data_IF_451159285447
#
_entry.id   IF_451159285447
#
_cell.length_a   1.000
_cell.length_b   1.000
_cell.length_c   1.000
_cell.angle_alpha   90.00
_cell.angle_beta   90.00
_cell.angle_gamma   90.00
#
_symmetry.space_group_name_H-M   'P 1'
#
loop_
_entity.id
_entity.type
_entity.pdbx_description
1 polymer ?
#
# COMPACT_ATOMS: atom_id res chain seq x y z
N UNK A 1 -59.78 0.73 20.10
CA UNK A 1 -59.83 0.65 21.74
C UNK A 1 -59.03 -0.73 22.10
N UNK A 2 -57.99 -0.63 22.55
CA UNK A 2 -57.09 -0.26 24.06
C UNK A 2 -57.77 -1.20 24.82
N UNK A 3 -56.86 -2.34 25.50
CA UNK A 3 -57.09 -2.87 26.36
C UNK A 3 -55.40 -2.90 26.84
N UNK A 4 -54.88 -1.76 27.83
CA UNK A 4 -53.47 -2.47 28.22
C UNK A 4 -53.18 -3.14 29.06
N UNK A 5 -52.09 -4.50 28.96
CA UNK A 5 -51.65 -4.99 30.34
C UNK A 5 -50.46 -4.51 30.44
N UNK A 6 -51.11 -3.89 31.81
CA UNK A 6 -50.27 -3.40 32.68
C UNK A 6 -49.88 -4.51 33.45
N UNK A 7 -47.94 -4.65 33.34
CA UNK A 7 -47.28 -6.01 34.17
C UNK A 7 -46.35 -5.05 34.99
N UNK A 8 -46.31 -4.95 36.22
CA UNK A 8 -45.18 -4.34 37.17
C UNK A 8 -44.61 -5.40 37.68
N UNK A 9 -43.49 -5.41 37.38
CA UNK A 9 -42.37 -6.02 37.85
C UNK A 9 -41.11 -5.27 38.79
N UNK A 10 -40.88 -5.58 39.99
CA UNK A 10 -40.38 -4.75 41.13
C UNK A 10 -39.12 -4.37 40.90
N UNK A 11 -38.71 -2.96 41.42
CA UNK A 11 -37.44 -2.91 41.71
C UNK A 11 -36.56 -3.68 42.72
N UNK A 12 -35.64 -4.52 42.26
CA UNK A 12 -34.51 -5.06 43.41
C UNK A 12 -33.34 -4.19 43.76
N UNK A 13 -33.59 -2.87 44.57
CA UNK A 13 -32.84 -2.74 45.22
C UNK A 13 -31.27 -3.37 45.62
N UNK A 14 -30.40 -3.18 45.22
CA UNK A 14 -28.98 -3.79 45.63
C UNK A 14 -28.34 -2.17 46.39
N UNK A 15 -28.33 -2.57 47.53
CA UNK A 15 -27.53 -1.73 48.14
C UNK A 15 -26.25 -2.34 48.54
N UNK A 16 -25.23 -1.19 47.85
CA UNK A 16 -24.40 -1.81 47.71
C UNK A 16 -23.12 -1.30 48.84
N UNK A 17 -22.82 -1.77 49.89
CA UNK A 17 -21.79 -0.94 51.02
C UNK A 17 -20.60 -0.43 50.59
N UNK A 18 -20.45 0.60 50.35
CA UNK A 18 -19.24 1.33 50.00
C UNK A 18 -18.25 1.48 51.16
N UNK A 19 -17.13 0.90 50.78
CA UNK A 19 -15.90 0.54 51.10
C UNK A 19 -15.41 1.79 51.24
N UNK A 20 -14.39 2.08 52.42
CA UNK A 20 -13.71 3.83 52.21
C UNK A 20 -12.66 3.65 51.24
N UNK A 21 -12.12 4.34 50.76
CA UNK A 21 -11.43 4.73 49.81
C UNK A 21 -9.97 4.88 50.69
N UNK A 22 -8.83 4.53 50.56
CA UNK A 22 -7.53 5.25 51.14
C UNK A 22 -7.34 6.48 50.32
N UNK A 23 -7.21 7.68 51.23
CA UNK A 23 -6.88 8.52 50.49
C UNK A 23 -5.24 8.38 49.92
N UNK A 24 -4.94 9.12 48.67
CA UNK A 24 -3.53 9.23 48.36
C UNK A 24 -2.68 10.65 49.05
N UNK A 25 -1.80 10.34 49.83
CA UNK A 25 -1.22 11.72 50.29
C UNK A 25 0.22 11.62 49.15
N UNK A 26 0.95 12.83 49.00
CA UNK A 26 1.71 12.93 47.23
C UNK A 26 3.01 13.10 48.32
N UNK A 27 3.54 12.59 47.08
CA UNK A 27 5.14 12.58 46.93
C UNK A 27 5.83 11.45 47.39
N UNK A 28 6.15 10.35 46.41
CA UNK A 28 7.86 10.32 45.95
C UNK A 28 8.15 9.49 45.44
N UNK A 29 8.63 9.76 44.18
CA UNK A 29 8.68 8.69 42.77
C UNK A 29 8.89 9.24 41.35
N UNK A 30 9.22 10.02 40.89
CA UNK A 30 10.02 10.70 39.67
C UNK A 30 10.29 9.61 39.02
N UNK A 31 9.15 9.05 38.69
CA UNK A 31 9.34 7.76 37.61
C UNK A 31 9.88 9.16 36.37
N UNK A 32 11.07 9.17 36.08
CA UNK A 32 11.32 9.71 34.64
C UNK A 32 10.73 8.60 33.92
N UNK A 33 9.74 8.41 33.18
CA UNK A 33 9.44 7.66 31.63
C UNK A 33 10.32 8.68 30.91
N UNK A 34 11.52 7.37 31.11
CA UNK A 34 12.58 6.96 29.94
C UNK A 34 11.55 7.03 29.15
N UNK A 35 11.38 8.30 27.95
CA UNK A 35 10.98 8.01 26.74
C UNK A 35 12.29 7.50 25.94
N UNK A 36 12.15 5.73 25.89
CA UNK A 36 13.07 5.37 25.15
C UNK A 36 12.52 5.35 23.81
N UNK A 37 13.44 6.29 23.32
CA UNK A 37 13.80 6.51 22.06
C UNK A 37 13.72 5.34 21.12
N UNK A 38 12.82 4.07 21.17
CA UNK A 38 13.01 2.98 20.03
C UNK A 38 13.30 3.64 18.77
N UNK A 39 14.46 4.08 18.54
CA UNK A 39 14.77 3.99 17.41
C UNK A 39 14.45 2.83 16.91
N UNK A 40 13.68 2.64 16.35
CA UNK A 40 12.94 1.89 15.49
C UNK A 40 13.14 2.33 14.18
N UNK A 41 14.28 1.69 13.88
CA UNK A 41 14.77 2.30 12.18
C UNK A 41 13.77 1.11 11.79
N UNK A 42 12.91 1.74 11.05
CA UNK A 42 12.06 0.77 10.12
C UNK A 42 12.42 0.83 8.99
N UNK A 43 13.10 -0.58 8.70
CA UNK A 43 14.29 -1.00 7.28
C UNK A 43 13.10 -0.28 6.39
N UNK A 44 13.34 0.59 5.75
CA UNK A 44 12.42 1.29 4.79
C UNK A 44 12.61 0.36 3.54
N UNK A 45 12.28 -0.89 3.83
CA UNK A 45 12.34 -1.92 2.82
C UNK A 45 11.72 -1.16 1.46
N UNK A 46 12.35 -1.25 0.12
CA UNK A 46 12.19 -0.32 -0.86
C UNK A 46 12.58 -0.55 -2.39
N UNK A 47 11.96 -0.73 -3.19
CA UNK A 47 12.42 -1.19 -4.60
C UNK A 47 13.03 -0.65 -5.37
N UNK A 48 14.71 -0.90 -5.81
CA UNK A 48 15.96 -0.43 -6.41
C UNK A 48 15.92 -0.29 -7.84
N UNK A 49 15.56 1.09 -8.35
CA UNK A 49 14.52 1.28 -9.62
C UNK A 49 16.17 1.44 -10.54
N UNK A 50 15.81 1.04 -12.23
CA UNK A 50 17.47 1.82 -12.37
C UNK A 50 16.69 1.99 -14.15
N UNK A 51 16.94 3.31 -14.97
CA UNK A 51 16.45 3.23 -16.17
C UNK A 51 17.31 4.30 -16.92
N UNK A 52 17.14 4.89 -18.06
CA UNK A 52 18.03 5.76 -18.76
C UNK A 52 18.33 6.82 -17.98
N UNK A 53 17.76 6.83 -17.34
CA UNK A 53 17.53 8.38 -16.77
C UNK A 53 18.43 8.21 -14.93
N UNK A 54 18.87 7.12 -14.92
CA UNK A 54 19.84 7.07 -13.53
C UNK A 54 18.96 5.99 -12.76
N UNK A 55 19.46 5.79 -11.27
CA UNK A 55 19.06 4.68 -10.26
C UNK A 55 17.60 5.75 -9.43
N UNK A 56 16.84 5.11 -9.01
CA UNK A 56 16.04 5.62 -7.70
C UNK A 56 15.65 4.69 -6.67
N UNK A 57 14.60 5.08 -6.03
CA UNK A 57 14.30 3.68 -4.88
C UNK A 57 12.51 4.05 -4.91
N UNK A 58 11.41 3.47 -4.94
CA UNK A 58 10.14 3.36 -4.80
C UNK A 58 10.19 2.70 -3.04
N UNK A 59 10.00 3.37 -1.77
CA UNK A 59 9.48 3.18 -0.70
C UNK A 59 8.60 2.22 -1.00
N UNK A 60 8.39 0.82 -0.54
CA UNK A 60 7.63 -0.42 -0.21
C UNK A 60 5.89 0.29 0.27
N UNK A 61 5.94 1.41 1.23
CA UNK A 61 4.98 2.34 1.53
C UNK A 61 4.12 2.85 0.68
N UNK A 62 5.17 3.72 -0.25
CA UNK A 62 4.41 4.31 -1.84
C UNK A 62 3.81 3.71 -2.50
N UNK A 63 4.67 2.47 -2.83
CA UNK A 63 4.10 1.45 -3.62
C UNK A 63 2.91 0.43 -3.29
N UNK A 64 2.47 0.58 -1.81
CA UNK A 64 1.41 -0.14 -0.86
C UNK A 64 0.06 1.16 -0.97
N UNK A 65 0.37 2.21 -1.27
CA UNK A 65 -0.45 3.28 -1.01
C UNK A 65 -0.81 3.77 -3.11
N UNK A 66 0.47 3.02 -3.98
CA UNK A 66 -0.09 3.16 -5.15
C UNK A 66 -1.07 1.98 -5.17
N UNK A 67 -1.19 1.07 -5.08
CA UNK A 67 -1.61 0.04 -5.27
C UNK A 67 -3.45 0.34 -4.61
N UNK A 68 -3.42 0.75 -3.11
CA UNK A 68 -4.78 1.23 -2.30
C UNK A 68 -5.38 2.17 -3.78
N UNK A 69 -4.61 3.10 -3.78
CA UNK A 69 -5.51 4.20 -5.11
C UNK A 69 -5.44 3.83 -6.00
N UNK A 70 -5.06 2.37 -7.11
CA UNK A 70 -5.67 1.85 -8.09
C UNK A 70 -6.49 1.52 -7.78
N UNK A 71 -6.85 0.28 -6.78
CA UNK A 71 -8.14 -0.40 -6.67
C UNK A 71 -8.31 -1.71 -8.07
N UNK A 72 -9.33 -1.95 -8.66
CA UNK A 72 -9.23 -2.89 -9.55
C UNK A 72 -9.43 -2.18 -10.93
N UNK A 73 -10.05 -1.32 -10.70
CA UNK A 73 -11.40 -0.39 -11.91
C UNK A 73 -10.52 0.61 -12.42
N UNK A 74 -10.29 0.88 -13.50
CA UNK A 74 -9.78 1.99 -14.45
C UNK A 74 -10.69 3.26 -14.05
N UNK A 75 -9.98 4.18 -13.80
CA UNK A 75 -10.61 5.59 -13.92
C UNK A 75 -10.09 6.35 -15.11
N UNK A 76 -10.54 7.52 -15.22
CA UNK A 76 -10.69 8.53 -15.84
C UNK A 76 -8.49 8.61 -16.89
N UNK A 77 -7.88 7.90 -15.95
CA UNK A 77 -6.31 7.77 -16.28
C UNK A 77 -6.29 6.99 -17.24
N UNK A 78 -7.22 6.02 -17.30
CA UNK A 78 -7.11 4.47 -17.99
C UNK A 78 -6.31 4.02 -16.75
N UNK A 79 -5.73 4.16 -15.71
CA UNK A 79 -5.43 3.24 -15.09
C UNK A 79 -6.37 3.05 -13.12
N UNK A 80 -5.66 1.86 -12.92
CA UNK A 80 -5.21 1.02 -13.34
C UNK A 80 -5.59 -0.06 -14.37
N UNK A 81 -4.84 -0.68 -15.01
CA UNK A 81 -5.02 -1.36 -16.36
C UNK A 81 -4.16 -2.85 -16.36
N UNK A 82 -4.77 -3.90 -17.07
CA UNK A 82 -4.18 -5.44 -17.22
C UNK A 82 -2.96 -4.83 -17.45
N UNK A 83 -2.40 -5.83 -16.74
CA UNK A 83 -0.47 -6.30 -17.16
C UNK A 83 -0.84 -7.76 -17.40
N UNK A 84 -0.10 -7.78 -18.52
CA UNK A 84 0.17 -9.69 -18.84
C UNK A 84 1.36 -10.19 -17.80
N UNK A 85 2.77 -9.44 -17.20
CA UNK A 85 3.28 -10.54 -16.72
C UNK A 85 4.56 -9.94 -17.82
N UNK A 86 4.61 -9.29 -18.88
CA UNK A 86 5.63 -9.92 -19.85
C UNK A 86 6.47 -7.99 -19.81
N UNK A 87 7.83 -8.57 -20.41
CA UNK A 87 8.38 -7.01 -20.33
C UNK A 87 8.19 -6.03 -21.46
N UNK A 88 7.61 -6.20 -22.39
CA UNK A 88 7.01 -5.01 -23.30
C UNK A 88 5.39 -4.46 -23.45
N UNK A 89 5.60 -3.33 -23.21
CA UNK A 89 4.19 -2.84 -24.04
C UNK A 89 3.27 -3.63 -24.47
N UNK A 90 2.38 -4.01 -23.87
CA UNK A 90 0.95 -4.21 -25.25
C UNK A 90 1.43 -6.03 -25.45
N UNK A 91 1.53 -7.13 -24.40
CA UNK A 91 0.90 -8.19 -24.89
C UNK A 91 2.25 -9.09 -26.04
N UNK A 92 2.62 -8.46 -26.69
CA UNK A 92 3.65 -9.08 -27.84
C UNK A 92 4.85 -9.83 -27.00
N UNK A 93 5.12 -10.91 -27.30
CA UNK A 93 5.97 -12.01 -27.28
C UNK A 93 7.32 -11.41 -26.60
N UNK A 94 7.04 -11.09 -25.41
CA UNK A 94 8.47 -10.54 -24.67
C UNK A 94 8.67 -11.72 -23.44
N UNK A 95 9.94 -11.39 -23.00
CA UNK A 95 10.15 -12.35 -22.02
C UNK A 95 9.37 -11.79 -20.61
N UNK A 96 8.67 -12.64 -20.18
CA UNK A 96 8.16 -12.53 -18.87
C UNK A 96 9.08 -12.34 -17.63
N UNK A 97 8.63 -10.98 -17.23
CA UNK A 97 9.16 -10.60 -15.99
C UNK A 97 9.08 -11.20 -14.83
N UNK A 98 9.79 -11.52 -13.88
CA UNK A 98 9.94 -12.34 -13.09
C UNK A 98 9.94 -11.33 -11.32
N UNK A 99 8.94 -11.32 -10.65
CA UNK A 99 8.87 -10.97 -9.18
C UNK A 99 9.58 -11.79 -7.87
N UNK A 100 10.56 -11.49 -7.67
CA UNK A 100 11.22 -12.39 -6.95
C UNK A 100 11.25 -12.11 -5.54
N UNK A 101 10.52 -13.15 -4.99
CA UNK A 101 10.07 -13.02 -3.12
C UNK A 101 8.51 -12.83 -3.37
N UNK A 102 8.24 -12.47 -4.40
CA UNK A 102 6.54 -12.21 -3.96
C UNK A 102 5.62 -13.56 -4.61
N UNK A 103 4.19 -13.14 -4.27
CA UNK A 103 3.39 -14.17 -4.38
C UNK A 103 3.54 -15.21 -5.85
N UNK A 104 3.59 -16.24 -5.65
CA UNK A 104 3.56 -17.32 -6.72
C UNK A 104 3.04 -16.94 -8.00
N UNK A 105 1.54 -16.80 -7.72
CA UNK A 105 0.83 -16.40 -8.65
C UNK A 105 0.92 -14.81 -9.33
N UNK A 106 2.00 -14.23 -8.80
CA UNK A 106 2.24 -13.02 -9.91
C UNK A 106 3.43 -13.42 -11.34
N UNK A 107 3.88 -14.91 -10.94
CA UNK A 107 5.14 -15.79 -11.53
C UNK A 107 4.32 -16.59 -12.65
N UNK A 108 3.21 -16.96 -12.40
CA UNK A 108 2.74 -18.11 -13.24
C UNK A 108 2.59 -17.52 -14.61
N UNK A 109 2.49 -18.38 -15.96
CA UNK A 109 2.19 -18.38 -16.94
C UNK A 109 1.30 -17.21 -17.45
N UNK A 110 0.10 -17.10 -16.88
CA UNK A 110 -0.52 -15.81 -18.10
C UNK A 110 -0.85 -15.28 -16.39
N UNK A 111 -0.52 -14.43 -15.79
CA UNK A 111 -1.25 -14.18 -14.70
C UNK A 111 -1.81 -12.75 -14.97
N UNK A 112 -3.03 -12.31 -13.59
CA UNK A 112 -4.11 -11.88 -13.74
C UNK A 112 -3.41 -10.61 -12.98
N UNK A 113 -2.82 -9.51 -13.05
CA UNK A 113 -2.30 -8.57 -13.21
C UNK A 113 -2.53 -7.38 -13.16
N UNK A 114 -2.85 -5.93 -12.25
CA UNK A 114 -3.07 -4.90 -12.75
C UNK A 114 -1.76 -4.16 -12.30
N UNK A 115 -1.47 -3.34 -12.94
CA UNK A 115 -0.31 -1.98 -13.28
C UNK A 115 -1.04 -0.44 -13.02
N UNK A 116 -0.31 -0.37 -11.74
CA UNK A 116 -0.75 1.54 -11.13
C UNK A 116 0.27 2.48 -11.15
N UNK A 117 0.72 4.05 -11.69
CA UNK A 117 1.61 4.29 -11.47
C UNK A 117 2.32 5.06 -9.60
N UNK A 118 3.47 4.39 -9.46
CA UNK A 118 4.17 5.19 -8.50
C UNK A 118 4.62 6.73 -9.04
N UNK A 119 4.83 7.15 -8.37
CA UNK A 119 5.85 8.72 -8.32
C UNK A 119 7.00 8.37 -7.08
N UNK A 120 8.09 8.86 -7.86
CA UNK A 120 9.39 8.91 -6.99
C UNK A 120 9.66 9.22 -5.94
N UNK A 121 8.57 10.58 -5.55
CA UNK A 121 8.05 10.96 -4.30
C UNK A 121 7.20 10.67 -3.49
N UNK A 122 6.80 9.66 -4.17
CA UNK A 122 5.51 9.27 -3.16
C UNK A 122 4.31 10.05 -3.29
N UNK A 123 3.99 10.87 -3.93
CA UNK A 123 2.80 11.88 -4.36
C UNK A 123 1.66 10.35 -5.34
N UNK A 124 0.63 10.59 -4.31
CA UNK A 124 -0.53 10.07 -5.07
C UNK A 124 -0.76 10.29 -6.20
N UNK A 125 -1.12 9.11 -7.64
CA UNK A 125 -1.65 9.78 -8.47
C UNK A 125 -3.12 9.37 -8.38
N UNK A 126 -4.03 10.46 -9.19
CA UNK A 126 -4.89 10.92 -8.80
C UNK A 126 -5.49 10.09 -10.64
N UNK A 127 -6.24 8.97 -10.23
CA UNK A 127 -6.69 7.87 -11.28
C UNK A 127 -7.84 8.68 -12.62
N UNK A 128 -8.74 9.38 -11.63
CA UNK A 128 -9.72 9.82 -12.00
C UNK A 128 -9.37 11.15 -12.45
N UNK A 129 -8.44 11.28 -12.95
CA UNK A 129 -7.54 12.79 -13.62
C UNK A 129 -7.31 12.69 -14.96
N UNK A 130 -7.47 13.08 -16.60
CA UNK A 130 -7.11 12.66 -17.65
C UNK A 130 -5.56 13.11 -17.43
N UNK A 131 -5.04 12.06 -18.34
CA UNK A 131 -3.54 12.91 -18.90
C UNK A 131 -2.49 11.21 -18.15
N UNK A 132 -1.57 11.14 -19.33
CA UNK A 132 -1.09 9.87 -18.77
C UNK A 132 0.15 10.01 -17.66
N UNK A 133 0.44 9.20 -16.26
CA UNK A 133 1.55 9.45 -15.36
C UNK A 133 3.07 9.68 -15.83
N UNK A 134 3.17 11.02 -15.50
CA UNK A 134 4.26 11.27 -15.15
C UNK A 134 5.79 10.59 -14.20
N UNK A 135 5.37 9.70 -14.25
CA UNK A 135 6.36 8.60 -13.88
C UNK A 135 6.66 7.37 -14.74
N UNK A 136 7.95 6.76 -14.81
CA UNK A 136 8.57 5.31 -15.55
C UNK A 136 7.79 4.29 -14.23
N UNK A 137 7.59 4.76 -13.24
CA UNK A 137 7.68 3.13 -12.04
C UNK A 137 6.12 3.57 -12.54
N UNK A 138 5.92 1.75 -11.89
CA UNK A 138 4.52 1.24 -12.31
C UNK A 138 4.83 -0.23 -10.55
N UNK A 139 3.82 0.19 -10.08
CA UNK A 139 3.15 -0.94 -8.61
C UNK A 139 2.35 -2.24 -10.00
N UNK A 140 2.75 -3.45 -9.21
CA UNK A 140 2.35 -4.37 -9.78
C UNK A 140 1.51 -5.70 -9.02
N UNK A 141 0.46 -5.79 -9.03
CA UNK A 141 -0.49 -6.57 -7.94
C UNK A 141 -1.64 -7.31 -8.36
N UNK A 142 -2.25 -8.59 -7.60
CA UNK A 142 -2.73 -9.83 -8.05
C UNK A 142 -4.33 -8.48 -8.33
N UNK A 143 -4.70 -9.05 -9.39
CA UNK A 143 -6.40 -8.90 -9.80
C UNK A 143 -6.90 -9.36 -9.27
N UNK A 144 -7.00 -10.52 -8.72
CA UNK A 144 -8.17 -11.10 -8.15
C UNK A 144 -7.97 -10.96 -6.54
N UNK A 145 -6.84 -10.77 -5.96
CA UNK A 145 -6.36 -10.16 -4.88
C UNK A 145 -5.54 -8.83 -4.63
N UNK A 146 -6.10 -7.80 -4.48
CA UNK A 146 -5.90 -6.59 -4.78
C UNK A 146 -4.82 -5.90 -3.45
N UNK A 147 -4.48 -6.78 -2.73
CA UNK A 147 -3.92 -6.81 -1.35
C UNK A 147 -2.64 -7.81 -1.73
N UNK A 148 -2.66 -8.29 -2.60
CA UNK A 148 -1.46 -8.43 -2.83
C UNK A 148 -0.27 -7.77 -3.83
N UNK A 149 0.83 -7.28 -2.71
CA UNK A 149 1.56 -6.61 -4.56
C UNK A 149 2.61 -7.66 -4.76
N UNK A 150 2.49 -7.52 -6.25
CA UNK A 150 3.27 -8.28 -6.73
C UNK A 150 5.38 -7.97 -6.65
N UNK A 151 5.28 -6.62 -6.93
CA UNK A 151 6.79 -5.96 -7.17
C UNK A 151 6.31 -4.20 -7.62
N UNK A 152 7.40 -3.86 -8.17
CA UNK A 152 7.61 -2.60 -8.55
C UNK A 152 8.40 -2.87 -9.87
N UNK A 153 8.09 -2.12 -11.05
CA UNK A 153 8.75 -2.27 -12.34
C UNK A 153 8.62 -0.74 -12.77
N UNK A 154 9.91 -0.68 -13.36
CA UNK A 154 9.97 0.84 -14.65
C UNK A 154 10.07 0.62 -15.80
N UNK A 155 9.93 1.26 -16.69
CA UNK A 155 10.18 1.96 -17.88
C UNK A 155 11.69 2.15 -18.28
N UNK A 156 12.44 1.07 -19.28
CA UNK A 156 14.07 1.23 -19.40
C UNK A 156 14.36 2.60 -19.75
N UNK A 157 13.13 3.33 -20.55
CA UNK A 157 13.44 4.63 -20.82
C UNK A 157 12.81 5.65 -19.98
N UNK A 158 13.11 7.04 -19.81
CA UNK A 158 12.67 7.97 -19.17
C UNK A 158 12.93 9.57 -19.45
N UNK A 159 11.94 9.88 -20.16
CA UNK A 159 12.45 11.34 -20.96
C UNK A 159 12.28 12.24 -19.55
N UNK A 160 13.54 12.76 -19.18
CA UNK A 160 13.65 13.74 -18.23
C UNK A 160 13.19 15.23 -17.95
N UNK A 161 12.56 15.25 -18.94
CA UNK A 161 12.15 16.54 -19.10
C UNK A 161 10.20 16.85 -18.56
N UNK A 162 9.99 15.20 -19.17
CA UNK A 162 8.18 14.83 -18.96
C UNK A 162 8.38 13.86 -17.45
N UNK A 163 9.30 13.63 -17.20
CA UNK A 163 9.24 12.08 -16.30
C UNK A 163 8.39 11.32 -16.45
N UNK A 164 8.33 10.77 -18.17
CA UNK A 164 7.65 10.03 -18.74
C UNK A 164 8.49 8.65 -19.07
N UNK A 165 7.58 7.33 -18.56
CA UNK A 165 8.49 6.00 -18.84
C UNK A 165 8.19 6.07 -20.32
N UNK A 166 8.95 5.08 -21.20
CA UNK A 166 8.58 4.42 -21.98
C UNK A 166 9.51 3.13 -22.33
N UNK A 167 9.21 2.69 -23.28
CA UNK A 167 9.92 1.33 -23.90
C UNK A 167 9.61 0.04 -23.01
N UNK A 168 10.77 -1.00 -23.15
CA UNK A 168 9.86 -2.13 -22.11
C UNK A 168 10.01 -2.02 -20.56
N UNK A 169 9.54 -2.95 -19.79
CA UNK A 169 9.42 -2.96 -18.22
C UNK A 169 10.57 -3.61 -17.79
N UNK A 170 11.23 -2.84 -16.87
CA UNK A 170 11.92 -4.22 -15.70
C UNK A 170 11.39 -3.95 -14.50
N UNK A 171 11.78 -5.18 -13.90
CA UNK A 171 11.11 -5.33 -12.27
C UNK A 171 12.64 -4.45 -11.66
N UNK A 172 11.85 -3.74 -10.64
CA UNK A 172 12.68 -3.28 -9.31
C UNK A 172 13.41 -4.05 -8.45
N UNK A 173 14.52 -4.23 -8.09
CA UNK A 173 15.15 -5.22 -6.86
C UNK A 173 14.72 -4.74 -5.72
N UNK A 174 13.98 -5.55 -5.04
CA UNK A 174 13.58 -4.82 -3.49
C UNK A 174 14.80 -5.54 -2.73
N UNK A 175 15.49 -3.88 -1.97
CA UNK A 175 16.51 -4.41 -1.48
C UNK A 175 15.79 -5.29 -0.57
N UNK A 176 16.26 -6.43 0.16
CA UNK A 176 16.64 -7.14 1.25
C UNK A 176 18.21 -6.96 1.75
N UNK A 177 18.16 -6.37 3.48
CA UNK A 177 19.53 -6.50 3.69
C UNK A 177 20.34 -7.47 3.52
#
# INVERSE_FOLDING_TARGET
MLFHNVVIFALMAVSALAAPMPDPDPKKGLFKLGKSKKNKKKNDAGYHCVNSSGRFTIKQVWALKAMATGGTEPGLSSYPHQFFGMQGDGGSAGTQLKFIGADSRCNEKDPQLLEFPVAKDGKLINKNMPGGAKTPARVVYLKSDPKVLCGVMTHIAENKLTGRGSGDFKVCDMGAK
#
